data_IF_335389961490
#
_entry.id   IF_335389961490
#
_cell.length_a   1.000
_cell.length_b   1.000
_cell.length_c   1.000
_cell.angle_alpha   90.00
_cell.angle_beta   90.00
_cell.angle_gamma   90.00
#
_symmetry.space_group_name_H-M   'P 1'
#
loop_
_entity.id
_entity.type
_entity.pdbx_description
1 polymer ?
#
# COMPACT_ATOMS: atom_id res chain seq x y z
N UNK A 1 -26.65 22.72 -16.58
CA UNK A 1 -25.59 21.50 -16.36
C UNK A 1 -24.53 21.34 -15.45
N UNK A 2 -24.62 21.04 -14.79
CA UNK A 2 -24.08 21.01 -12.65
C UNK A 2 -22.59 21.02 -13.36
N UNK A 3 -21.59 21.79 -13.34
CA UNK A 3 -20.31 21.25 -13.41
C UNK A 3 -19.89 20.23 -12.50
N UNK A 4 -19.39 19.10 -13.19
CA UNK A 4 -18.74 17.80 -11.82
C UNK A 4 -17.44 18.90 -11.03
N UNK A 5 -17.54 18.65 -10.08
CA UNK A 5 -16.61 19.68 -8.93
C UNK A 5 -15.09 18.97 -8.87
N UNK A 6 -15.16 17.71 -9.50
CA UNK A 6 -14.20 16.97 -9.44
C UNK A 6 -13.99 16.32 -10.83
N UNK A 7 -12.71 16.38 -11.83
CA UNK A 7 -12.81 15.24 -13.17
C UNK A 7 -12.08 14.46 -12.68
N UNK A 8 -12.32 13.12 -12.72
CA UNK A 8 -11.70 12.13 -12.59
C UNK A 8 -10.91 11.52 -13.33
N UNK A 9 -11.12 11.83 -14.75
CA UNK A 9 -10.44 11.16 -15.97
C UNK A 9 -9.03 12.04 -16.15
N UNK A 10 -9.41 13.28 -15.91
CA UNK A 10 -8.37 13.97 -15.92
C UNK A 10 -7.33 13.61 -14.91
N UNK A 11 -7.29 13.29 -13.76
CA UNK A 11 -6.72 13.28 -12.72
C UNK A 11 -5.97 11.92 -12.84
N UNK A 12 -6.94 10.68 -13.34
CA UNK A 12 -6.10 9.28 -13.66
C UNK A 12 -5.20 10.01 -14.81
N UNK A 13 -5.35 10.55 -15.58
CA UNK A 13 -4.20 10.89 -16.91
C UNK A 13 -3.28 11.82 -16.44
N UNK A 14 -3.34 12.68 -15.53
CA UNK A 14 -2.38 13.41 -15.11
C UNK A 14 -1.68 12.79 -14.17
N UNK A 15 -2.12 12.32 -13.09
CA UNK A 15 -1.37 11.40 -11.93
C UNK A 15 -1.14 10.21 -12.84
N UNK A 16 -1.01 9.25 -13.56
CA UNK A 16 -0.55 8.39 -14.48
C UNK A 16 0.89 8.81 -15.40
N UNK A 17 0.70 10.16 -15.98
CA UNK A 17 1.43 10.93 -16.70
C UNK A 17 3.03 10.81 -16.01
N UNK A 18 2.47 11.30 -14.64
CA UNK A 18 3.67 11.84 -13.62
C UNK A 18 4.43 10.68 -13.44
N UNK A 19 3.59 9.31 -12.86
CA UNK A 19 4.00 8.12 -11.82
C UNK A 19 4.92 7.57 -13.28
N UNK A 20 4.15 7.32 -14.74
CA UNK A 20 5.17 7.26 -15.82
C UNK A 20 6.48 7.82 -15.73
N UNK A 21 6.76 9.40 -16.14
CA UNK A 21 7.26 9.98 -15.99
C UNK A 21 8.57 9.64 -15.59
N UNK A 22 8.07 9.38 -13.85
CA UNK A 22 9.44 9.04 -13.14
C UNK A 22 10.00 7.82 -13.45
N UNK A 23 9.02 7.06 -13.94
CA UNK A 23 9.39 5.62 -14.23
C UNK A 23 10.66 5.75 -15.36
N UNK A 24 10.57 6.53 -16.20
CA UNK A 24 11.02 6.33 -17.62
C UNK A 24 12.08 7.53 -17.54
N UNK A 25 11.85 8.18 -16.72
CA UNK A 25 13.52 9.79 -16.42
C UNK A 25 14.66 8.89 -16.18
N UNK A 26 14.43 7.76 -15.38
CA UNK A 26 15.80 7.16 -15.06
C UNK A 26 15.45 5.36 -15.26
N UNK A 27 15.67 4.82 -16.95
CA UNK A 27 16.01 3.80 -16.68
C UNK A 27 16.82 3.33 -15.86
N UNK A 28 16.19 1.96 -15.65
CA UNK A 28 16.88 0.74 -15.04
C UNK A 28 16.56 1.08 -13.58
N UNK A 29 16.18 1.96 -12.87
CA UNK A 29 15.63 2.68 -11.51
C UNK A 29 14.43 1.77 -11.15
N UNK A 30 14.04 0.96 -9.88
CA UNK A 30 13.04 0.63 -9.18
C UNK A 30 12.48 1.84 -8.39
N UNK A 31 10.74 1.62 -8.54
CA UNK A 31 10.31 2.90 -7.79
C UNK A 31 9.19 1.89 -6.98
N UNK A 32 9.43 2.26 -5.44
CA UNK A 32 8.50 1.18 -4.68
C UNK A 32 7.56 2.67 -4.11
N UNK A 33 6.72 1.92 -4.69
CA UNK A 33 5.23 3.29 -4.38
C UNK A 33 4.52 2.40 -3.20
N UNK A 34 4.18 3.21 -1.84
CA UNK A 34 3.51 2.95 -0.67
C UNK A 34 1.90 3.41 -1.18
N UNK A 35 0.94 2.56 -1.28
CA UNK A 35 0.15 3.52 -1.39
C UNK A 35 -0.82 3.29 0.41
N UNK A 36 -1.29 4.95 0.63
CA UNK A 36 -1.58 5.47 1.73
C UNK A 36 -3.15 4.77 1.41
N UNK A 37 -4.18 4.67 2.52
CA UNK A 37 -5.54 4.46 2.52
C UNK A 37 -5.85 3.70 1.67
N UNK A 38 -7.37 3.73 1.04
CA UNK A 38 -7.62 2.70 0.31
C UNK A 38 -7.67 2.70 -1.11
N UNK A 39 -7.09 1.13 -1.67
CA UNK A 39 -6.81 1.59 -2.97
C UNK A 39 -8.31 1.51 -3.75
N UNK A 40 -9.02 0.55 -3.25
CA UNK A 40 -10.88 0.22 -3.71
C UNK A 40 -11.85 1.11 -2.85
N UNK A 41 -12.59 1.63 -3.59
CA UNK A 41 -14.13 2.18 -2.36
C UNK A 41 -13.52 3.10 -1.93
N UNK A 42 -12.85 3.89 -2.31
CA UNK A 42 -12.42 5.26 -1.45
C UNK A 42 -13.51 5.78 -0.98
N UNK A 43 -14.36 5.85 -0.17
CA UNK A 43 -15.43 6.66 -0.14
C UNK A 43 -14.81 7.95 0.95
N UNK A 44 -13.80 7.96 1.67
CA UNK A 44 -13.84 9.50 1.96
C UNK A 44 -13.05 10.62 1.04
N UNK A 45 -12.93 9.83 -0.20
CA UNK A 45 -12.09 10.95 -0.64
C UNK A 45 -13.44 11.24 -2.55
N UNK A 46 -14.45 10.35 -2.34
CA UNK A 46 -15.78 10.65 -3.22
C UNK A 46 -17.04 11.72 -2.02
N UNK A 47 -16.69 11.91 -0.88
CA UNK A 47 -17.18 12.60 -0.23
C UNK A 47 -16.94 14.11 -0.17
N UNK A 48 -15.42 14.22 0.12
CA UNK A 48 -14.91 15.26 0.00
C UNK A 48 -14.89 16.11 -1.49
N UNK A 49 -14.75 15.34 -2.12
CA UNK A 49 -14.28 15.74 -3.96
C UNK A 49 -15.70 15.13 -4.56
N UNK A 50 -16.98 15.92 -4.79
CA UNK A 50 -18.11 15.60 -5.86
C UNK A 50 -17.33 15.52 -6.99
N UNK A 51 -17.99 14.26 -7.32
CA UNK A 51 -16.88 13.78 -8.89
C UNK A 51 -15.89 12.67 -8.76
N UNK A 52 -15.42 13.13 -8.27
CA UNK A 52 -14.02 11.50 -7.85
C UNK A 52 -14.84 9.97 -8.23
N UNK A 53 -14.21 9.26 -8.39
CA UNK A 53 -14.17 8.19 -8.64
C UNK A 53 -14.04 7.48 -7.13
N UNK A 54 -14.67 6.62 -6.71
CA UNK A 54 -14.21 5.89 -5.52
C UNK A 54 -13.16 4.50 -5.80
N UNK A 55 -13.04 4.33 -7.50
CA UNK A 55 -12.13 3.36 -7.85
C UNK A 55 -10.88 4.18 -8.23
N UNK A 56 -10.98 5.73 -8.20
CA UNK A 56 -10.02 6.23 -9.00
C UNK A 56 -8.51 5.44 -9.28
N UNK A 57 -8.07 5.32 -7.66
CA UNK A 57 -6.64 4.41 -7.40
C UNK A 57 -6.30 3.40 -8.14
N UNK A 58 -7.05 2.52 -8.33
CA UNK A 58 -6.98 1.47 -8.65
C UNK A 58 -7.16 1.06 -10.15
N UNK A 59 -8.09 2.16 -10.64
CA UNK A 59 -8.18 2.17 -12.09
C UNK A 59 -6.48 3.10 -12.48
N UNK A 60 -5.76 3.93 -11.61
CA UNK A 60 -4.91 4.35 -11.99
C UNK A 60 -3.82 3.57 -11.95
N UNK A 61 -3.58 2.45 -11.24
CA UNK A 61 -2.47 1.45 -11.18
C UNK A 61 -3.05 0.44 -12.38
N UNK A 62 -4.01 -0.09 -13.01
CA UNK A 62 -4.58 -0.85 -14.27
C UNK A 62 -3.93 -0.12 -15.11
N UNK A 63 -3.95 1.26 -15.34
CA UNK A 63 -3.28 2.06 -16.43
C UNK A 63 -1.95 1.64 -16.39
N UNK A 64 -1.10 1.25 -15.60
CA UNK A 64 0.17 0.63 -15.24
C UNK A 64 0.75 -0.39 -14.87
N UNK A 65 -0.22 -1.69 -15.06
CA UNK A 65 0.03 -2.89 -14.94
C UNK A 65 0.65 -3.71 -15.61
N UNK A 66 1.62 -3.73 -16.97
CA UNK A 66 2.14 -4.15 -17.62
C UNK A 66 3.87 -3.67 -17.14
N UNK A 67 3.91 -2.15 -16.08
CA UNK A 67 4.95 -1.96 -15.38
C UNK A 67 5.14 -2.41 -13.98
N UNK A 68 3.85 -2.73 -13.51
CA UNK A 68 3.79 -2.39 -12.11
C UNK A 68 3.29 -3.71 -11.48
N UNK A 69 3.84 -3.95 -10.47
CA UNK A 69 3.25 -5.38 -9.41
C UNK A 69 3.24 -4.95 -7.99
N UNK A 70 2.53 -5.58 -7.16
CA UNK A 70 1.15 -5.68 -6.04
C UNK A 70 2.45 -6.59 -5.29
N UNK A 71 2.83 -6.00 -3.89
CA UNK A 71 3.09 -6.26 -2.55
C UNK A 71 2.06 -5.91 -1.90
N UNK A 72 1.32 -6.91 -1.03
CA UNK A 72 0.53 -6.74 0.19
C UNK A 72 0.58 -6.77 1.37
N UNK A 73 0.61 -6.12 2.57
CA UNK A 73 1.21 -6.36 3.65
C UNK A 73 0.45 -6.36 4.77
N UNK A 74 0.34 -7.71 5.74
CA UNK A 74 -0.49 -7.46 6.54
C UNK A 74 0.67 -7.66 8.09
N UNK A 75 -0.21 -7.14 9.34
CA UNK A 75 0.27 -7.59 10.59
C UNK A 75 -0.05 -8.83 10.97
N UNK A 76 0.98 -9.37 11.57
CA UNK A 76 0.26 -10.73 12.28
C UNK A 76 -0.42 -10.46 12.92
N UNK A 77 0.06 -9.71 14.57
CA UNK A 77 -1.13 -9.34 15.34
C UNK A 77 -2.44 -9.31 14.88
N UNK A 78 -2.57 -8.29 14.06
CA UNK A 78 -4.18 -7.99 13.13
C UNK A 78 -5.03 -9.69 12.66
N UNK A 79 -4.25 -10.08 12.20
CA UNK A 79 -4.51 -11.71 11.83
C UNK A 79 -4.80 -12.29 13.32
N UNK A 80 -3.75 -12.28 14.09
CA UNK A 80 -3.72 -13.29 15.10
C UNK A 80 -5.24 -13.00 16.28
N UNK A 81 -5.89 -11.03 16.29
CA UNK A 81 -6.79 -10.79 17.22
C UNK A 81 -8.36 -10.77 16.41
N UNK A 82 -8.35 -11.40 14.94
CA UNK A 82 -9.05 -11.14 14.25
C UNK A 82 -9.75 -9.58 14.14
N UNK A 83 -8.38 -8.61 13.89
CA UNK A 83 -9.35 -7.46 13.86
C UNK A 83 -9.87 -7.01 12.61
N UNK A 84 -10.94 -6.39 12.67
CA UNK A 84 -12.18 -5.81 11.61
C UNK A 84 -11.87 -5.05 11.13
N UNK A 85 -12.48 -4.38 9.96
CA UNK A 85 -12.38 -3.53 9.37
C UNK A 85 -13.60 -3.17 9.57
N UNK A 86 -13.93 -1.90 10.04
CA UNK A 86 -15.07 -1.21 10.50
C UNK A 86 -16.26 -1.20 9.28
N UNK A 87 -15.76 -0.48 8.02
CA UNK A 87 -16.48 -0.11 7.09
C UNK A 87 -17.25 -1.43 6.26
N UNK A 88 -16.06 -2.62 6.55
CA UNK A 88 -16.98 -3.83 5.64
C UNK A 88 -17.33 -4.97 6.41
N UNK A 89 -17.04 -4.53 8.04
CA UNK A 89 -17.33 -5.64 8.75
C UNK A 89 -16.63 -7.15 8.87
N UNK A 90 -15.69 -7.08 8.21
CA UNK A 90 -14.44 -8.53 7.63
C UNK A 90 -13.21 -7.87 8.16
N UNK A 91 -12.86 -9.40 8.85
CA UNK A 91 -11.36 -9.21 9.06
C UNK A 91 -10.15 -8.98 8.50
N UNK A 92 -9.11 -8.52 9.23
CA UNK A 92 -8.25 -7.61 8.28
C UNK A 92 -7.61 -9.26 7.21
N UNK A 93 -7.66 -10.18 7.42
CA UNK A 93 -7.00 -11.50 6.82
C UNK A 93 -8.27 -11.68 5.65
N UNK A 94 -9.12 -11.50 5.76
CA UNK A 94 -10.34 -11.38 4.47
C UNK A 94 -10.18 -10.45 3.59
N UNK A 95 -9.83 -9.54 4.41
CA UNK A 95 -9.60 -8.23 3.59
C UNK A 95 -8.50 -8.32 2.45
N UNK A 96 -7.30 -9.10 2.94
CA UNK A 96 -5.72 -9.10 2.09
C UNK A 96 -6.50 -9.94 1.12
N UNK A 97 -7.37 -11.07 1.25
CA UNK A 97 -8.32 -12.31 -0.06
C UNK A 97 -9.11 -11.36 -0.73
N UNK A 98 -9.88 -10.49 -0.26
CA UNK A 98 -10.75 -9.51 -1.34
C UNK A 98 -10.11 -8.80 -1.79
N UNK A 99 -8.63 -8.39 -1.58
CA UNK A 99 -7.96 -7.51 -2.24
C UNK A 99 -6.97 -8.02 -3.20
N UNK A 100 -6.81 -9.45 -3.21
CA UNK A 100 -6.09 -10.17 -4.06
C UNK A 100 -7.36 -10.23 -4.99
N UNK A 101 -8.10 -10.79 -4.89
CA UNK A 101 -9.22 -11.05 -5.80
C UNK A 101 -9.81 -10.14 -6.42
N UNK A 102 -10.26 -8.75 -6.21
CA UNK A 102 -10.27 -7.42 -6.74
C UNK A 102 -8.69 -6.76 -7.80
N UNK A 103 -7.61 -6.79 -7.65
CA UNK A 103 -6.63 -6.55 -8.29
C UNK A 103 -6.17 -7.46 -9.30
N UNK A 104 -6.58 -8.89 -8.83
CA UNK A 104 -6.53 -10.06 -10.42
C UNK A 104 -7.69 -9.52 -11.08
N UNK A 105 -8.87 -8.77 -10.66
CA UNK A 105 -10.30 -8.87 -11.73
C UNK A 105 -9.64 -7.25 -12.38
N UNK A 106 -8.73 -6.02 -11.90
CA UNK A 106 -7.89 -5.09 -12.54
C UNK A 106 -6.71 -5.61 -13.23
N UNK A 107 -6.57 -6.92 -13.67
CA UNK A 107 -5.23 -6.98 -14.02
C UNK A 107 -4.39 -7.42 -13.54
N UNK A 108 -3.80 -6.69 -12.21
CA UNK A 108 -3.23 -6.38 -11.70
C UNK A 108 -1.99 -7.72 -10.96
N UNK A 109 -1.23 -7.42 -11.33
CA UNK A 109 0.41 -8.91 -11.14
C UNK A 109 0.33 -8.32 -9.51
N UNK A 110 0.00 -9.36 -8.86
CA UNK A 110 0.32 -9.70 -7.28
C UNK A 110 1.66 -10.33 -6.99
N UNK A 111 2.39 -10.08 -6.58
CA UNK A 111 3.85 -11.01 -6.54
C UNK A 111 3.89 -11.27 -5.12
N UNK A 112 3.77 -10.51 -3.78
CA UNK A 112 3.01 -11.80 -2.66
C UNK A 112 2.48 -11.24 -1.51
N UNK A 113 2.49 -11.29 -0.39
CA UNK A 113 1.95 -11.42 0.93
C UNK A 113 2.75 -10.70 2.12
N UNK A 114 3.30 -10.04 2.71
CA UNK A 114 4.61 -9.86 3.22
C UNK A 114 3.71 -9.72 4.63
N UNK A 115 3.79 -10.99 5.45
CA UNK A 115 3.45 -10.95 7.27
C UNK A 115 4.50 -10.25 7.91
N UNK A 116 4.13 -8.71 8.52
CA UNK A 116 5.14 -8.05 9.02
C UNK A 116 4.83 -7.90 10.73
N UNK A 117 6.17 -7.75 11.08
CA UNK A 117 6.23 -7.93 12.67
C UNK A 117 5.85 -9.06 12.80
N UNK A 118 6.22 -10.27 12.30
CA UNK A 118 5.53 -11.87 12.24
C UNK A 118 5.77 -12.64 13.70
N UNK A 119 4.90 -13.16 13.93
CA UNK A 119 5.43 -13.90 15.57
C UNK A 119 4.44 -14.88 14.99
N UNK A 120 5.12 -16.39 15.65
CA UNK A 120 3.89 -17.58 15.01
C UNK A 120 2.98 -17.81 16.03
N UNK A 121 2.26 -17.88 15.08
CA UNK A 121 0.59 -18.36 16.02
C UNK A 121 -0.20 -18.89 14.34
N UNK A 122 -1.13 -20.04 15.02
CA UNK A 122 -1.53 -21.07 14.35
C UNK A 122 -2.59 -20.41 13.31
N UNK A 123 -2.99 -19.07 13.73
CA UNK A 123 -4.16 -18.41 13.27
C UNK A 123 -3.18 -17.71 11.64
N UNK A 124 -1.91 -17.20 12.17
CA UNK A 124 -0.79 -16.60 11.61
C UNK A 124 -0.44 -18.04 10.09
N UNK A 125 -0.34 -18.94 10.12
CA UNK A 125 0.09 -20.39 9.58
C UNK A 125 -1.00 -20.90 8.67
N UNK A 126 -2.21 -20.61 9.28
CA UNK A 126 -3.34 -21.26 8.61
C UNK A 126 -4.18 -19.78 7.23
N UNK A 127 -3.49 -18.64 7.52
CA UNK A 127 -3.78 -17.31 6.91
C UNK A 127 -2.62 -17.71 5.46
N UNK A 128 -1.50 -18.15 6.07
CA UNK A 128 -0.13 -18.42 5.01
C UNK A 128 -0.71 -19.68 4.36
N UNK A 129 -1.49 -20.64 4.81
CA UNK A 129 -1.75 -21.67 3.95
C UNK A 129 -3.18 -21.59 3.02
N UNK A 130 -3.67 -20.21 3.58
CA UNK A 130 -5.05 -20.16 2.65
C UNK A 130 -4.02 -19.18 1.33
N UNK A 131 -2.64 -18.50 1.35
CA UNK A 131 -2.54 -17.50 0.38
C UNK A 131 -1.91 -18.43 -0.31
N UNK A 132 -1.42 -19.99 -0.21
CA UNK A 132 -0.42 -20.66 -1.01
C UNK A 132 -0.89 -21.61 -1.44
N UNK A 133 -2.57 -21.94 -1.05
CA UNK A 133 -3.90 -22.82 -1.92
C UNK A 133 -4.20 -21.49 -3.04
N UNK A 134 -3.81 -20.80 -3.03
CA UNK A 134 -3.66 -19.50 -4.16
C UNK A 134 -3.22 -19.17 -4.98
N UNK A 135 -2.18 -19.64 -4.49
CA UNK A 135 -0.91 -19.67 -5.45
C UNK A 135 0.15 -18.47 -5.20
N UNK A 136 -0.45 -17.58 -3.93
CA UNK A 136 0.39 -16.35 -3.45
C UNK A 136 1.59 -16.64 -3.15
N UNK A 137 2.75 -16.41 -3.37
CA UNK A 137 4.03 -16.18 -2.26
C UNK A 137 4.04 -15.51 -1.33
N UNK A 138 4.41 -15.78 0.06
CA UNK A 138 4.13 -15.12 1.00
C UNK A 138 5.83 -14.87 1.92
N UNK A 139 5.97 -14.14 2.39
CA UNK A 139 7.23 -13.10 3.09
C UNK A 139 7.10 -12.93 4.98
N UNK A 140 7.62 -13.28 5.66
CA UNK A 140 8.23 -13.17 6.69
C UNK A 140 9.15 -11.94 7.25
N UNK A 141 8.70 -10.79 7.47
CA UNK A 141 8.93 -9.76 7.81
C UNK A 141 9.33 -10.14 9.23
N UNK A 142 10.28 -9.53 10.07
CA UNK A 142 10.14 -9.48 11.65
C UNK A 142 10.18 -8.13 12.37
N UNK A 143 9.85 -8.18 13.46
CA UNK A 143 10.45 -6.15 13.63
C UNK A 143 11.81 -5.62 13.64
N UNK A 144 11.29 -4.44 13.04
CA UNK A 144 13.02 -4.01 12.95
C UNK A 144 13.40 -3.31 14.03
N UNK A 145 15.05 -4.18 14.20
CA UNK A 145 15.53 -3.75 15.61
C UNK A 145 15.95 -2.32 15.62
N UNK A 146 16.02 -1.84 16.74
CA UNK A 146 16.18 -0.11 16.54
C UNK A 146 15.16 0.66 16.35
N UNK A 147 14.58 0.34 15.66
CA UNK A 147 13.41 1.48 15.69
C UNK A 147 12.53 2.01 16.42
N UNK A 148 12.26 3.21 17.14
CA UNK A 148 12.33 4.51 15.61
C UNK A 148 13.41 4.94 15.87
N UNK A 149 14.58 4.85 16.52
CA UNK A 149 15.46 6.30 17.30
C UNK A 149 17.10 5.52 16.58
N UNK A 150 17.21 4.36 16.62
CA UNK A 150 18.44 3.65 16.34
C UNK A 150 18.77 3.89 14.86
N UNK A 151 19.22 4.39 14.10
CA UNK A 151 18.90 4.58 12.92
C UNK A 151 20.36 3.94 12.55
N UNK A 152 21.53 3.88 12.80
CA UNK A 152 22.39 2.58 12.79
C UNK A 152 22.35 1.73 12.50
N UNK A 153 21.49 1.30 13.85
CA UNK A 153 21.01 -0.56 13.88
C UNK A 153 19.67 -0.95 12.44
N UNK A 154 18.85 0.18 12.13
CA UNK A 154 18.28 0.25 11.70
C UNK A 154 18.35 0.15 10.04
N UNK A 155 19.18 0.63 9.77
CA UNK A 155 19.93 0.97 8.32
C UNK A 155 21.03 -0.23 8.63
N UNK A 156 21.20 -1.57 8.97
CA UNK A 156 22.13 -2.46 9.39
C UNK A 156 21.48 -3.76 8.57
N UNK A 157 22.36 -5.00 8.41
CA UNK A 157 21.96 -6.40 8.71
C UNK A 157 21.13 -6.83 9.43
N UNK A 158 21.34 -6.09 11.09
CA UNK A 158 20.23 -6.83 12.06
C UNK A 158 19.08 -6.02 12.03
N UNK A 159 18.65 -4.68 11.18
CA UNK A 159 17.94 -3.92 11.18
C UNK A 159 16.87 -4.31 9.86
N UNK A 160 16.69 -3.22 8.81
CA UNK A 160 16.34 -4.00 7.68
C UNK A 160 16.87 -5.49 6.79
N UNK A 161 18.17 -5.11 6.71
CA UNK A 161 18.44 -6.32 6.63
C UNK A 161 18.11 -8.29 6.79
N UNK A 162 17.24 -7.96 8.23
CA UNK A 162 16.89 -9.33 8.50
C UNK A 162 15.94 -9.71 8.03
N UNK A 163 15.24 -9.04 7.78
CA UNK A 163 13.91 -9.11 6.94
C UNK A 163 14.35 -10.09 5.09
N UNK A 164 13.68 -11.06 4.98
CA UNK A 164 14.04 -11.47 3.35
C UNK A 164 13.71 -11.11 2.39
N UNK A 165 14.58 -10.73 1.07
CA UNK A 165 14.41 -9.80 0.31
C UNK A 165 13.41 -10.58 -0.61
N UNK A 166 12.52 -9.48 -1.25
CA UNK A 166 11.12 -9.67 -1.92
C UNK A 166 11.49 -10.04 -3.15
N UNK A 167 11.36 -10.47 -4.28
CA UNK A 167 11.73 -11.16 -5.56
C UNK A 167 10.90 -10.32 -5.66
N UNK A 168 11.38 -9.03 -6.80
CA UNK A 168 10.42 -8.38 -7.35
C UNK A 168 11.14 -7.77 -8.86
N UNK A 169 10.13 -7.78 -10.08
CA UNK A 169 10.87 -7.85 -11.59
C UNK A 169 10.56 -6.94 -12.18
N UNK A 170 9.20 -5.50 -12.01
CA UNK A 170 8.91 -4.69 -12.39
C UNK A 170 9.61 -3.42 -11.92
N UNK A 171 9.66 -2.63 -12.83
CA UNK A 171 10.13 -1.17 -12.10
C UNK A 171 9.27 -0.44 -11.33
N UNK A 172 7.98 -0.91 -11.47
CA UNK A 172 7.11 0.14 -10.82
C UNK A 172 6.37 -1.20 -9.61
N UNK A 173 6.46 -0.84 -8.01
CA UNK A 173 6.45 -2.18 -7.00
C UNK A 173 5.64 -1.53 -6.01
N UNK A 174 4.31 -1.53 -6.06
CA UNK A 174 3.47 -0.85 -5.36
C UNK A 174 2.96 -1.44 -4.16
N UNK A 175 3.12 -0.83 -3.01
CA UNK A 175 2.96 -1.99 -1.64
C UNK A 175 1.95 -1.03 -1.04
N UNK A 176 0.82 -1.81 -0.50
CA UNK A 176 -0.36 -1.59 0.03
C UNK A 176 -0.27 -2.58 1.13
N UNK A 177 -2.29 -2.38 1.69
CA UNK A 177 -2.37 -3.38 2.86
C UNK A 177 -3.79 -3.22 3.33
N UNK A 178 -4.50 -3.85 3.89
CA UNK A 178 -6.02 -3.72 4.35
C UNK A 178 -6.50 -2.54 5.06
N UNK A 179 -5.41 -1.70 6.25
CA UNK A 179 -5.43 -0.85 7.19
C UNK A 179 -4.04 -0.15 7.19
N UNK A 180 -4.27 0.66 8.47
CA UNK A 180 -3.43 1.56 8.77
C UNK A 180 -2.12 0.58 9.81
N UNK A 181 -0.95 0.57 9.66
CA UNK A 181 0.03 -0.33 10.77
C UNK A 181 0.18 -1.66 10.12
N UNK A 182 -0.30 -2.24 9.06
CA UNK A 182 0.00 -2.85 8.16
C UNK A 182 1.72 -3.33 8.15
N UNK A 183 2.67 -2.32 7.80
CA UNK A 183 4.07 -2.60 8.04
C UNK A 183 4.53 -1.87 6.51
N UNK A 184 3.71 -1.41 5.75
CA UNK A 184 3.91 -0.78 4.30
C UNK A 184 5.30 -0.19 4.14
N UNK A 185 5.38 0.76 4.90
CA UNK A 185 6.61 1.80 5.15
C UNK A 185 8.19 0.99 5.50
N UNK A 186 7.95 0.11 6.46
CA UNK A 186 8.73 -0.66 7.31
C UNK A 186 9.39 -1.93 5.23
N UNK A 187 8.31 -2.60 5.43
CA UNK A 187 8.67 -2.85 3.79
C UNK A 187 9.22 -2.56 2.70
N UNK A 188 8.70 -1.48 2.33
CA UNK A 188 9.42 -0.70 1.44
C UNK A 188 11.07 0.01 1.87
N UNK A 189 11.21 0.21 3.24
CA UNK A 189 12.55 0.81 3.53
C UNK A 189 13.44 -0.36 3.45
N UNK A 190 12.99 -1.76 3.95
CA UNK A 190 13.91 -3.08 3.86
C UNK A 190 14.08 -3.33 2.29
N UNK A 191 12.86 -3.28 1.55
CA UNK A 191 13.29 -3.35 0.05
C UNK A 191 14.62 -2.53 -0.70
N UNK A 192 13.80 -1.24 -0.27
CA UNK A 192 15.19 -0.01 0.26
C UNK A 192 16.65 -0.31 -0.35
N UNK A 193 16.95 -1.10 1.43
CA UNK A 193 18.41 -1.29 1.89
C UNK A 193 18.44 -2.41 0.79
N UNK A 194 18.19 -3.61 0.71
CA UNK A 194 18.72 -4.56 0.14
C UNK A 194 18.78 -4.27 -1.51
N UNK A 195 18.05 -3.63 -1.69
CA UNK A 195 17.95 -3.10 -3.59
C UNK A 195 19.55 -2.54 -3.18
N UNK A 196 20.06 -1.62 -2.74
CA UNK A 196 20.87 -0.61 -2.39
C UNK A 196 22.02 -1.76 -2.00
N UNK A 197 22.33 -2.23 -1.15
CA UNK A 197 23.47 -3.41 -0.71
C UNK A 197 23.39 -4.08 -2.25
N UNK A 198 22.70 -4.55 -2.87
CA UNK A 198 22.74 -5.00 -4.55
C UNK A 198 23.47 -4.29 -5.47
N UNK A 199 23.52 -2.95 -5.35
CA UNK A 199 24.12 -2.23 -6.17
C UNK A 199 23.13 -1.35 -7.15
N UNK A 200 21.75 -1.51 -6.05
CA UNK A 200 20.54 -1.23 -7.58
C UNK A 200 20.09 -0.09 -7.06
N UNK A 201 20.26 0.48 -8.40
CA UNK A 201 19.31 2.62 -8.01
C UNK A 201 17.56 2.35 -7.87
N UNK A 202 17.34 2.65 -6.49
CA UNK A 202 16.04 2.63 -6.23
C UNK A 202 15.45 3.58 -5.89
N UNK A 203 14.01 3.92 -5.90
CA UNK A 203 13.32 5.14 -4.93
C UNK A 203 12.33 4.69 -4.26
N UNK A 204 12.02 5.54 -3.45
CA UNK A 204 10.36 5.39 -2.55
C UNK A 204 10.48 6.29 -3.17
N UNK A 205 8.47 6.49 -2.76
CA UNK A 205 7.70 7.42 -2.57
C UNK A 205 6.14 7.07 -2.06
N UNK A 206 5.48 7.80 -1.55
CA UNK A 206 4.41 7.92 -0.78
C UNK A 206 3.01 8.47 -1.67
N UNK A 207 1.92 7.79 -2.13
CA UNK A 207 1.13 8.27 -2.54
C UNK A 207 -0.13 8.29 -1.62
N UNK A 208 -0.60 9.51 -1.10
CA UNK A 208 -1.62 9.67 -0.60
C UNK A 208 -2.86 10.72 -1.27
N UNK A 209 -3.70 10.80 -1.24
CA UNK A 209 -4.95 11.66 -1.98
C UNK A 209 -4.98 12.54 -0.45
N UNK A 210 -5.16 12.28 1.17
CA UNK A 210 -5.56 12.86 1.31
C UNK A 210 -4.55 12.60 3.42
N UNK A 211 -4.42 13.37 3.94
CA UNK A 211 -4.23 15.59 3.83
C UNK A 211 -3.72 15.59 2.59
N UNK A 212 -3.91 16.82 2.07
CA UNK A 212 -3.47 17.08 0.97
C UNK A 212 -1.92 18.19 1.80
N UNK A 213 -1.03 17.70 1.71
CA UNK A 213 0.29 18.50 2.07
C UNK A 213 0.63 19.68 1.87
N UNK A 214 0.32 20.55 0.38
CA UNK A 214 0.45 21.57 0.42
C UNK A 214 -0.81 22.71 0.98
N UNK A 215 -1.32 22.26 1.92
CA UNK A 215 -2.65 23.09 2.15
C UNK A 215 -2.25 22.84 3.49
N UNK A 216 -3.07 23.76 4.61
CA UNK A 216 -3.00 24.06 5.92
C UNK A 216 -3.45 22.89 5.97
N UNK A 217 -3.02 22.11 7.49
CA UNK A 217 -4.10 21.30 8.32
C UNK A 217 -5.41 21.45 8.10
N UNK A 218 -5.83 22.96 9.25
CA UNK A 218 -7.07 23.80 8.83
C UNK A 218 -7.91 23.80 8.04
N UNK A 219 -7.08 23.18 6.62
CA UNK A 219 -7.52 23.75 5.60
C UNK A 219 -9.17 23.26 5.53
N UNK A 220 -10.13 23.64 4.85
CA UNK A 220 -11.87 23.30 5.10
C UNK A 220 -11.79 21.90 4.17
N UNK A 221 -10.52 21.67 3.13
CA UNK A 221 -10.54 20.07 2.49
C UNK A 221 -11.06 19.29 3.63
N UNK A 222 -8.95 19.61 4.08
CA UNK A 222 -8.55 18.38 4.97
C UNK A 222 -9.46 18.08 6.42
N UNK A 223 -10.73 19.59 6.52
CA UNK A 223 -11.30 19.09 7.69
C UNK A 223 -12.73 18.55 7.13
N UNK A 224 -12.60 18.90 6.15
CA UNK A 224 -13.63 17.54 5.41
C UNK A 224 -13.50 16.49 5.38
N UNK A 225 -12.37 15.84 5.36
CA UNK A 225 -11.54 14.74 4.88
C UNK A 225 -12.00 13.90 6.61
N UNK A 226 -11.22 14.68 7.32
CA UNK A 226 -11.28 13.89 8.60
C UNK A 226 -12.63 13.84 9.59
N UNK A 227 -13.43 14.72 8.80
CA UNK A 227 -15.08 14.40 9.08
C UNK A 227 -15.61 13.46 8.77
N UNK A 228 -15.56 13.23 7.48
CA UNK A 228 -15.95 11.93 6.64
C UNK A 228 -15.34 10.92 7.32
N UNK A 229 -13.51 10.76 7.65
CA UNK A 229 -13.52 9.61 8.50
C UNK A 229 -14.44 9.08 9.58
N UNK A 230 -14.73 10.28 10.75
CA UNK A 230 -15.81 10.05 11.50
C UNK A 230 -17.16 9.68 10.98
N UNK A 231 -17.45 9.98 9.99
CA UNK A 231 -18.89 9.77 10.01
C UNK A 231 -19.33 8.43 9.22
N UNK A 232 -17.70 7.68 8.61
CA UNK A 232 -17.88 6.35 7.96
C UNK A 232 -17.50 5.91 9.72
N UNK A 233 -17.03 5.98 10.28
CA UNK A 233 -16.64 5.18 11.45
C UNK A 233 -15.19 4.22 10.96
N UNK A 234 -14.12 5.37 10.07
CA UNK A 234 -13.20 4.64 9.80
C UNK A 234 -11.79 5.32 10.71
N UNK A 235 -11.23 4.01 11.86
CA UNK A 235 -10.51 4.53 12.25
C UNK A 235 -9.09 4.04 12.07
N UNK A 236 -8.48 5.05 12.15
CA UNK A 236 -6.50 5.21 11.68
C UNK A 236 -6.25 4.24 12.93
#
# INVERSE_FOLDING_TARGET
MYKLGFDSEKYLEEQSHYIMQRINEKQGERLYLEFGGKLVHDKHAMRVLPGFDENAKIKLLQKMKDSAEVIICIYSGDITTNKTRHDFGITYDLEVLRLIDTFRKYDLDINSVVITRYEDAPAVDMFIKKLERRGIKTYKHCFTKGYPTDVDTIVSEEGYGANPYIEVTKPLVVVTGPGGGSGKLATCLSQLYHDFMRGRKVRYAKFETFPVWNLPLKHPVNLAYESATVDLKDVN
#
